data_IF_726935464935
#
_entry.id   IF_726935464935
#
_cell.length_a   1.000
_cell.length_b   1.000
_cell.length_c   1.000
_cell.angle_alpha   90.00
_cell.angle_beta   90.00
_cell.angle_gamma   90.00
#
_symmetry.space_group_name_H-M   'P 1'
#
loop_
_entity.id
_entity.type
_entity.pdbx_description
1 polymer ?
#
# COMPACT_ATOMS: atom_id res chain seq x y z
N UNK A 1 50.91 25.31 33.68
CA UNK A 1 49.91 25.97 32.86
C UNK A 1 48.68 24.93 32.11
N UNK A 2 47.19 25.40 32.67
CA UNK A 2 46.34 24.35 32.71
C UNK A 2 45.89 24.86 30.98
N UNK A 3 45.46 24.39 30.53
CA UNK A 3 44.58 24.26 29.20
C UNK A 3 43.54 23.92 29.21
N UNK A 4 42.39 24.54 29.89
CA UNK A 4 40.76 24.29 29.63
C UNK A 4 40.27 23.50 28.19
N UNK A 5 39.75 22.69 27.84
CA UNK A 5 39.08 22.88 26.96
C UNK A 5 38.10 23.57 26.58
N UNK A 6 37.99 24.22 25.77
CA UNK A 6 36.95 25.39 25.19
C UNK A 6 35.48 24.63 24.84
N UNK A 7 34.72 25.21 26.33
CA UNK A 7 33.15 25.19 25.79
C UNK A 7 32.33 25.07 24.58
N UNK A 8 32.89 25.99 23.53
CA UNK A 8 32.87 26.47 22.48
C UNK A 8 32.72 25.76 21.66
N UNK A 9 33.77 24.41 21.58
CA UNK A 9 33.59 23.42 20.96
C UNK A 9 33.10 22.39 21.23
N UNK A 10 32.64 22.11 22.16
CA UNK A 10 31.52 21.24 22.39
C UNK A 10 30.16 21.17 21.88
N UNK A 11 29.62 22.53 22.32
CA UNK A 11 28.27 23.33 21.45
C UNK A 11 28.60 23.09 20.28
N UNK A 12 29.46 23.42 19.68
CA UNK A 12 29.50 23.25 18.20
C UNK A 12 29.63 21.59 17.40
N UNK A 13 30.06 20.61 18.30
CA UNK A 13 29.54 19.35 18.55
C UNK A 13 28.13 18.97 18.28
N UNK A 14 27.30 19.64 19.15
CA UNK A 14 26.16 19.09 19.55
C UNK A 14 25.09 19.61 18.86
N UNK A 15 25.33 20.50 17.47
CA UNK A 15 24.73 21.35 16.64
C UNK A 15 24.86 20.20 15.03
N UNK A 16 25.52 19.73 14.77
CA UNK A 16 25.39 18.86 13.76
C UNK A 16 24.75 17.95 13.63
N UNK A 17 23.09 18.31 13.89
CA UNK A 17 22.22 16.61 13.90
C UNK A 17 22.24 16.16 12.13
N UNK A 18 23.17 16.80 11.37
CA UNK A 18 23.32 16.24 9.88
C UNK A 18 24.78 15.98 9.56
N UNK A 19 25.18 14.74 10.26
CA UNK A 19 26.51 14.68 10.13
C UNK A 19 26.37 13.11 9.50
N UNK A 20 26.73 13.06 8.10
CA UNK A 20 27.36 11.74 7.50
C UNK A 20 27.95 10.76 8.08
N UNK A 21 27.61 9.46 7.71
CA UNK A 21 28.60 8.27 8.37
C UNK A 21 30.54 8.41 8.06
N UNK A 22 30.74 9.62 7.15
CA UNK A 22 31.99 9.66 7.20
C UNK A 22 32.83 10.57 8.88
N UNK A 23 31.81 10.99 9.36
CA UNK A 23 32.55 11.70 10.99
C UNK A 23 32.58 10.79 11.96
N UNK A 24 31.58 9.77 12.03
CA UNK A 24 32.04 8.55 12.78
C UNK A 24 32.99 7.55 12.59
N UNK A 25 33.64 8.03 11.12
CA UNK A 25 34.92 7.38 11.08
C UNK A 25 36.02 7.94 11.28
N UNK A 26 36.15 9.42 10.98
CA UNK A 26 36.79 9.94 11.31
C UNK A 26 37.19 10.26 12.98
N UNK A 27 36.13 10.60 13.43
CA UNK A 27 36.01 10.32 15.02
C UNK A 27 36.34 8.89 15.47
N UNK A 28 36.26 7.76 14.82
CA UNK A 28 37.06 6.64 15.86
C UNK A 28 38.48 6.48 15.03
N UNK A 29 39.00 7.51 14.10
CA UNK A 29 40.48 7.09 13.93
C UNK A 29 41.12 8.45 14.61
N UNK A 30 40.65 9.67 15.55
CA UNK A 30 41.06 10.18 15.61
C UNK A 30 41.37 9.78 17.09
N UNK A 31 39.84 9.05 17.64
CA UNK A 31 40.34 7.96 19.10
C UNK A 31 41.41 6.82 19.18
N UNK A 32 41.72 5.81 17.95
CA UNK A 32 42.61 5.06 17.57
C UNK A 32 43.88 5.82 17.75
N UNK A 33 44.40 6.92 17.46
CA UNK A 33 45.27 7.69 17.34
C UNK A 33 45.49 8.43 18.69
N UNK A 34 44.76 8.53 19.46
CA UNK A 34 44.41 9.34 20.68
C UNK A 34 45.02 8.28 22.18
N UNK A 35 44.55 7.10 21.13
CA UNK A 35 44.43 5.73 22.30
C UNK A 35 45.85 4.97 22.64
N UNK A 36 46.31 5.14 21.02
CA UNK A 36 47.82 4.80 20.91
C UNK A 36 48.93 5.88 21.64
N UNK A 37 48.71 6.74 21.54
CA UNK A 37 49.53 7.89 21.79
C UNK A 37 49.64 8.02 23.53
N UNK A 38 48.44 7.41 23.91
CA UNK A 38 48.37 7.71 25.09
C UNK A 38 49.15 6.42 25.92
N UNK A 39 48.82 5.27 25.39
CA UNK A 39 49.00 3.87 25.56
C UNK A 39 51.20 3.63 25.77
N UNK A 40 51.63 4.91 24.83
CA UNK A 40 53.03 4.69 24.77
C UNK A 40 53.37 6.11 25.97
N UNK A 41 52.72 6.87 26.61
CA UNK A 41 53.26 7.49 27.35
C UNK A 41 52.40 7.10 28.77
N UNK A 42 51.71 6.64 29.13
CA UNK A 42 51.28 5.76 30.53
C UNK A 42 52.17 6.04 31.52
N UNK A 43 52.40 6.67 32.52
CA UNK A 43 52.68 5.95 33.95
C UNK A 43 52.36 5.29 34.64
N UNK A 44 51.90 3.91 35.03
CA UNK A 44 51.37 2.48 35.51
C UNK A 44 50.80 2.58 36.73
N UNK A 45 50.24 3.97 37.30
CA UNK A 45 49.42 4.31 38.58
C UNK A 45 48.49 4.97 38.86
N UNK A 46 47.45 5.20 37.22
CA UNK A 46 46.20 5.15 37.72
C UNK A 46 45.38 4.92 36.35
N UNK A 47 44.54 3.82 36.84
CA UNK A 47 43.97 3.41 35.39
C UNK A 47 42.13 3.73 35.24
N UNK A 48 41.98 4.86 35.85
CA UNK A 48 40.75 5.26 35.97
C UNK A 48 39.75 5.84 34.99
N UNK A 49 40.94 6.10 33.97
CA UNK A 49 40.01 6.78 32.82
C UNK A 49 39.77 5.55 31.58
N UNK A 50 39.76 4.53 31.66
CA UNK A 50 39.57 3.74 30.76
C UNK A 50 38.12 3.62 30.34
N UNK A 51 37.40 3.11 31.70
CA UNK A 51 35.92 2.92 31.87
C UNK A 51 35.00 3.65 31.50
N UNK A 52 35.23 5.07 31.80
CA UNK A 52 34.14 6.17 31.36
C UNK A 52 34.31 5.86 29.37
N UNK A 53 35.62 6.13 29.00
CA UNK A 53 35.94 6.09 27.65
C UNK A 53 35.50 4.85 26.97
N UNK A 54 35.47 3.70 27.07
CA UNK A 54 34.86 2.52 27.00
C UNK A 54 33.56 2.13 26.15
N UNK A 55 32.44 3.17 27.92
CA UNK A 55 31.35 3.33 27.54
C UNK A 55 30.52 4.41 26.72
N UNK A 56 31.46 5.73 26.55
CA UNK A 56 30.85 6.53 25.37
C UNK A 56 31.19 5.72 23.93
N UNK A 57 32.29 5.29 23.96
CA UNK A 57 32.71 4.59 22.65
C UNK A 57 31.67 3.97 22.41
N UNK A 58 30.92 2.49 23.09
CA UNK A 58 30.14 1.48 23.51
C UNK A 58 29.00 2.36 22.94
N UNK A 59 28.65 3.48 23.44
CA UNK A 59 27.40 4.30 23.11
C UNK A 59 27.19 4.73 21.68
N UNK A 60 28.32 5.47 20.54
CA UNK A 60 28.50 5.66 20.21
C UNK A 60 28.87 4.42 18.84
N UNK A 61 29.27 3.85 19.19
CA UNK A 61 28.88 1.95 18.41
C UNK A 61 27.17 1.72 18.81
N UNK A 62 26.91 1.72 19.14
CA UNK A 62 25.09 1.80 19.18
C UNK A 62 24.37 2.35 18.59
N UNK A 63 24.97 3.48 18.71
CA UNK A 63 24.17 5.07 17.81
C UNK A 63 24.17 4.40 16.54
N UNK A 64 25.69 3.99 15.73
CA UNK A 64 26.33 3.80 14.51
C UNK A 64 25.03 2.50 14.38
N UNK A 65 25.08 1.76 15.04
CA UNK A 65 24.45 0.26 14.74
C UNK A 65 23.15 0.56 14.45
N UNK A 66 22.98 1.68 15.41
CA UNK A 66 21.00 1.67 15.20
C UNK A 66 20.83 2.68 13.66
N UNK A 67 21.86 3.26 13.65
CA UNK A 67 21.50 4.31 12.18
C UNK A 67 22.24 3.18 11.13
N UNK A 68 22.49 2.43 11.46
CA UNK A 68 22.95 1.00 9.98
C UNK A 68 21.78 0.44 9.88
N UNK A 69 21.04 0.41 11.35
CA UNK A 69 19.86 -0.73 10.72
C UNK A 69 18.39 -0.05 10.42
N UNK A 70 18.35 1.74 10.38
CA UNK A 70 17.54 2.53 9.82
C UNK A 70 17.97 2.46 8.57
N UNK A 71 18.98 2.60 8.17
CA UNK A 71 19.32 2.45 6.65
C UNK A 71 19.00 1.56 5.77
N UNK A 72 19.58 -0.22 6.50
CA UNK A 72 18.81 -1.45 6.46
C UNK A 72 17.45 -1.54 6.05
N UNK A 73 17.03 -1.02 7.14
CA UNK A 73 15.45 -0.97 6.93
C UNK A 73 14.76 0.03 5.91
N UNK A 74 15.46 0.51 5.85
CA UNK A 74 14.90 1.56 4.72
C UNK A 74 15.29 0.91 2.67
N UNK A 75 15.94 0.71 3.01
CA UNK A 75 16.59 -0.15 1.88
C UNK A 75 15.78 -1.90 1.58
N UNK A 76 15.12 -2.32 2.37
CA UNK A 76 14.26 -3.44 2.85
C UNK A 76 13.11 -2.95 2.34
N UNK A 77 12.69 -1.65 2.79
CA UNK A 77 11.12 -1.07 2.59
C UNK A 77 11.33 -0.45 0.62
N UNK A 78 12.53 -0.39 0.14
CA UNK A 78 12.43 0.35 -1.64
C UNK A 78 12.33 -0.90 -1.77
N UNK A 79 13.12 -2.14 -1.64
CA UNK A 79 13.32 -3.21 -2.08
C UNK A 79 11.73 -3.84 -2.10
N UNK A 80 11.17 -4.33 -1.23
CA UNK A 80 9.59 -4.29 -1.42
C UNK A 80 8.63 -3.61 -2.29
N UNK A 81 8.99 -2.52 -1.97
CA UNK A 81 7.87 -1.31 -3.12
C UNK A 81 8.61 -1.89 -4.46
N UNK A 82 9.78 -2.16 -5.28
CA UNK A 82 9.76 -2.19 -6.05
C UNK A 82 9.35 -3.71 -6.68
N UNK A 83 9.32 -4.57 -5.68
CA UNK A 83 8.73 -6.29 -5.76
C UNK A 83 7.46 -5.45 -6.02
N UNK A 84 6.48 -4.83 -5.05
CA UNK A 84 5.13 -4.95 -5.28
C UNK A 84 4.83 -4.05 -6.81
N UNK A 85 5.49 -3.02 -7.26
CA UNK A 85 5.61 -2.15 -8.39
C UNK A 85 5.74 -3.92 -9.46
N UNK A 86 6.60 -4.43 -9.72
CA UNK A 86 6.73 -5.69 -10.63
C UNK A 86 5.36 -6.65 -10.67
N UNK A 87 4.69 -6.71 -9.61
CA UNK A 87 3.71 -7.71 -9.53
C UNK A 87 2.71 -6.85 -9.77
N UNK A 88 2.26 -5.48 -9.39
CA UNK A 88 1.62 -4.24 -10.13
C UNK A 88 1.35 -4.27 -12.10
N UNK A 89 2.73 -4.19 -12.38
CA UNK A 89 3.25 -4.22 -13.86
C UNK A 89 2.37 -5.40 -14.50
N UNK A 90 2.61 -6.68 -13.58
CA UNK A 90 1.94 -8.05 -14.59
C UNK A 90 0.84 -8.17 -14.71
N UNK A 91 -0.30 -7.07 -13.98
CA UNK A 91 -1.59 -6.64 -14.07
C UNK A 91 -1.89 -5.57 -15.27
N UNK A 92 -1.19 -5.06 -15.62
CA UNK A 92 -1.22 -3.99 -16.97
C UNK A 92 -2.10 -4.95 -18.03
N UNK A 93 -2.99 -4.54 -18.57
CA UNK A 93 -3.77 -4.95 -19.71
C UNK A 93 -4.83 -6.11 -18.81
N UNK A 94 -4.91 -6.86 -17.77
CA UNK A 94 -5.72 -7.49 -16.89
C UNK A 94 -7.14 -6.68 -16.43
N UNK A 95 -7.89 -7.60 -16.39
CA UNK A 95 -9.29 -7.35 -15.82
C UNK A 95 -9.13 -7.19 -13.83
N UNK A 96 -9.46 -6.20 -12.99
CA UNK A 96 -9.86 -6.73 -11.99
C UNK A 96 -10.76 -6.12 -11.42
N UNK A 97 -10.72 -6.61 -10.54
CA UNK A 97 -12.67 -5.72 -9.54
C UNK A 97 -12.20 -5.41 -8.36
N UNK A 98 -12.83 -3.67 -8.07
CA UNK A 98 -12.35 -3.15 -7.28
C UNK A 98 -13.47 -2.16 -6.63
N UNK A 99 -13.27 -1.58 -5.55
CA UNK A 99 -14.44 -1.09 -4.85
C UNK A 99 -15.42 -0.46 -5.56
N UNK A 100 -16.86 -0.82 -6.17
CA UNK A 100 -17.78 -0.04 -6.81
C UNK A 100 -19.21 -0.77 -7.27
N UNK A 101 -19.88 -0.13 -7.57
CA UNK A 101 -21.12 -0.40 -7.96
C UNK A 101 -21.40 -0.58 -9.34
N UNK A 102 -20.51 -0.06 -10.40
CA UNK A 102 -21.01 0.40 -11.52
C UNK A 102 -20.66 -1.01 -12.61
N UNK A 103 -21.20 -1.20 -13.48
CA UNK A 103 -21.43 -1.69 -14.31
C UNK A 103 -21.57 -1.01 -16.54
N UNK A 104 -20.76 -1.24 -17.21
CA UNK A 104 -20.82 -0.74 -18.24
C UNK A 104 -21.49 -1.57 -19.35
N UNK A 105 -22.70 -1.21 -20.13
CA UNK A 105 -23.28 -2.13 -20.83
C UNK A 105 -22.76 -1.27 -22.01
N UNK A 106 -22.72 -2.29 -23.52
CA UNK A 106 -22.08 -2.04 -24.83
C UNK A 106 -22.90 -2.04 -25.78
N UNK A 107 -22.76 -2.36 -26.54
CA UNK A 107 -23.18 -3.40 -28.08
C UNK A 107 -22.22 -3.63 -29.07
N UNK A 108 -22.10 -4.99 -29.55
CA UNK A 108 -20.96 -5.16 -30.63
C UNK A 108 -21.93 -4.42 -31.93
N UNK A 109 -20.73 -5.01 -32.90
CA UNK A 109 -21.15 -4.55 -34.15
C UNK A 109 -22.57 -5.19 -34.90
N UNK A 110 -22.81 -6.23 -34.28
CA UNK A 110 -24.26 -6.76 -34.46
C UNK A 110 -25.11 -6.67 -33.50
N UNK A 111 -24.69 -5.48 -32.62
CA UNK A 111 -26.32 -5.29 -31.90
C UNK A 111 -26.64 -5.96 -30.78
N UNK A 112 -25.65 -6.93 -30.41
CA UNK A 112 -25.75 -8.06 -28.97
C UNK A 112 -25.20 -7.44 -28.00
N UNK A 113 -26.01 -6.88 -27.01
CA UNK A 113 -25.19 -6.38 -25.37
C UNK A 113 -23.95 -7.30 -24.56
N UNK A 114 -23.48 -6.71 -24.81
CA UNK A 114 -21.79 -7.70 -23.45
C UNK A 114 -22.01 -5.80 -22.65
N UNK A 115 -21.89 -6.72 -21.18
CA UNK A 115 -21.88 -5.88 -19.92
C UNK A 115 -20.31 -6.09 -19.48
N UNK A 116 -19.70 -5.34 -18.83
CA UNK A 116 -18.47 -5.79 -17.78
C UNK A 116 -18.90 -6.59 -16.46
N UNK A 117 -18.03 -7.40 -16.31
CA UNK A 117 -18.46 -8.35 -15.38
C UNK A 117 -18.48 -7.10 -13.81
N UNK A 118 -18.85 -7.54 -12.53
CA UNK A 118 -19.06 -7.06 -11.13
C UNK A 118 -19.20 -8.21 -9.94
N UNK A 119 -18.22 -7.84 -9.11
CA UNK A 119 -18.18 -8.96 -8.11
C UNK A 119 -19.28 -8.36 -6.95
N UNK A 120 -19.61 -9.11 -6.41
CA UNK A 120 -20.62 -9.27 -4.82
C UNK A 120 -19.82 -10.31 -3.92
N UNK A 121 -19.57 -9.50 -2.76
CA UNK A 121 -19.04 -10.10 -1.52
C UNK A 121 -19.96 -10.21 -0.10
N UNK A 122 -20.06 -11.31 -0.05
CA UNK A 122 -21.55 -11.27 1.37
C UNK A 122 -20.50 -11.94 2.86
N UNK A 123 -20.63 -10.54 3.85
CA UNK A 123 -19.80 -11.41 4.53
C UNK A 123 -20.41 -12.59 5.69
N UNK A 124 -21.69 -12.86 5.16
CA UNK A 124 -22.54 -14.33 5.32
C UNK A 124 -23.50 -15.12 5.10
N UNK A 125 -23.82 -16.19 4.77
CA UNK A 125 -25.06 -16.65 4.09
C UNK A 125 -26.22 -15.93 4.30
N UNK A 126 -26.60 -15.45 2.75
CA UNK A 126 -28.22 -15.27 3.28
C UNK A 126 -29.32 -16.36 2.16
N UNK A 127 -30.50 -16.36 2.66
CA UNK A 127 -31.59 -17.02 2.50
C UNK A 127 -32.39 -16.03 1.02
N UNK A 128 -31.99 -14.60 0.95
CA UNK A 128 -32.46 -14.43 -0.50
C UNK A 128 -31.64 -13.56 -0.52
N UNK A 129 -31.00 -13.58 -1.86
CA UNK A 129 -29.87 -12.64 -2.45
C UNK A 129 -30.74 -11.89 -3.59
N UNK A 130 -31.10 -10.66 -3.74
CA UNK A 130 -31.52 -9.65 -4.89
C UNK A 130 -31.00 -8.95 -5.73
N UNK A 131 -30.52 -9.23 -6.84
CA UNK A 131 -29.45 -7.86 -7.20
C UNK A 131 -30.10 -7.05 -8.74
N UNK A 132 -30.05 -5.92 -8.20
CA UNK A 132 -30.77 -5.08 -9.10
C UNK A 132 -29.90 -3.79 -9.83
N UNK A 133 -29.99 -3.99 -11.18
CA UNK A 133 -29.70 -3.00 -12.43
C UNK A 133 -30.34 -1.74 -12.51
N UNK A 134 -29.92 -0.57 -12.39
CA UNK A 134 -30.61 0.67 -11.97
C UNK A 134 -29.81 1.77 -12.91
N UNK A 135 -30.40 2.63 -14.16
CA UNK A 135 -29.71 3.23 -14.61
C UNK A 135 -29.53 4.58 -14.55
N UNK A 136 -29.14 5.60 -15.14
CA UNK A 136 -28.43 6.94 -14.16
C UNK A 136 -29.38 7.70 -13.53
N UNK A 137 -30.97 7.68 -13.90
CA UNK A 137 -32.57 8.14 -13.90
C UNK A 137 -32.73 7.57 -12.35
N UNK A 138 -32.15 6.35 -11.97
CA UNK A 138 -32.92 5.96 -10.50
C UNK A 138 -33.66 4.53 -10.81
N UNK A 139 -33.86 4.10 -11.85
CA UNK A 139 -34.93 3.16 -12.91
C UNK A 139 -34.29 1.94 -12.87
N UNK A 140 -34.77 1.44 -11.74
CA UNK A 140 -34.59 -0.25 -12.41
C UNK A 140 -34.68 -0.90 -13.67
N UNK A 141 -33.68 -1.16 -13.97
CA UNK A 141 -34.11 -1.80 -15.65
C UNK A 141 -34.14 -3.56 -15.59
N UNK A 142 -33.51 -3.77 -14.66
CA UNK A 142 -33.40 -5.48 -14.33
C UNK A 142 -33.51 -5.87 -12.83
N UNK A 143 -34.60 -6.57 -12.40
CA UNK A 143 -33.88 -7.76 -11.13
C UNK A 143 -33.90 -9.16 -11.05
N UNK A 144 -33.02 -9.33 -10.88
CA UNK A 144 -32.58 -10.88 -10.47
C UNK A 144 -33.04 -11.28 -8.84
N UNK A 145 -33.55 -12.40 -8.82
CA UNK A 145 -34.05 -13.00 -7.43
C UNK A 145 -33.14 -14.39 -7.77
N UNK A 146 -31.77 -14.12 -7.06
CA UNK A 146 -31.05 -15.23 -6.60
C UNK A 146 -31.27 -16.87 -5.56
N UNK A 147 -31.81 -16.39 -4.71
CA UNK A 147 -32.54 -16.72 -3.24
C UNK A 147 -31.21 -16.97 -2.61
N UNK A 148 -30.85 -18.26 -2.01
CA UNK A 148 -30.21 -18.72 -0.96
C UNK A 148 -28.70 -18.75 -1.59
N UNK A 149 -28.07 -17.81 -1.01
CA UNK A 149 -26.48 -17.73 -1.48
C UNK A 149 -25.95 -18.22 -0.18
N UNK A 150 -24.51 -18.76 0.23
CA UNK A 150 -23.69 -18.28 1.00
C UNK A 150 -22.63 -17.67 0.90
N UNK A 151 -22.01 -17.19 2.10
CA UNK A 151 -21.03 -16.43 2.04
C UNK A 151 -19.98 -16.33 1.62
N UNK A 152 -19.11 -15.61 1.06
CA UNK A 152 -17.97 -14.92 -0.06
C UNK A 152 -18.53 -14.58 -0.95
N UNK A 153 -17.46 -14.05 -1.73
CA UNK A 153 -17.16 -13.51 -3.33
C UNK A 153 -17.68 -14.39 -4.75
N UNK A 154 -18.68 -13.83 -5.10
CA UNK A 154 -19.24 -14.21 -6.45
C UNK A 154 -19.05 -13.39 -7.43
N UNK A 155 -18.62 -13.59 -9.03
CA UNK A 155 -18.59 -13.02 -9.48
C UNK A 155 -19.73 -13.24 -10.67
N UNK A 156 -20.64 -11.67 -11.32
CA UNK A 156 -21.55 -12.35 -11.96
C UNK A 156 -21.54 -11.08 -13.43
N UNK A 157 -22.48 -11.37 -14.20
CA UNK A 157 -22.40 -10.72 -15.78
C UNK A 157 -23.55 -10.75 -16.04
N UNK A 158 -24.36 -9.29 -16.13
CA UNK A 158 -25.07 -8.82 -16.66
C UNK A 158 -25.41 -8.84 -18.27
N UNK A 159 -26.60 -9.62 -18.74
CA UNK A 159 -26.77 -10.09 -19.81
C UNK A 159 -27.22 -9.00 -21.18
N UNK A 160 -27.29 -8.15 -20.34
CA UNK A 160 -27.84 -6.52 -20.75
C UNK A 160 -29.11 -6.20 -21.35
N UNK A 161 -29.88 -7.14 -20.85
CA UNK A 161 -31.57 -7.18 -21.04
C UNK A 161 -32.33 -6.74 -19.69
N UNK A 162 -33.17 -5.74 -19.75
CA UNK A 162 -34.29 -5.25 -19.07
C UNK A 162 -34.95 -6.41 -18.94
N UNK A 163 -36.46 -6.16 -17.46
CA UNK A 163 -37.17 -6.76 -17.22
C UNK A 163 -38.61 -7.06 -17.91
N UNK A 164 -38.32 -6.99 -19.34
CA UNK A 164 -38.80 -7.52 -20.66
C UNK A 164 -38.58 -8.21 -22.02
N UNK A 165 -37.10 -8.47 -21.21
CA UNK A 165 -36.52 -8.67 -22.07
C UNK A 165 -36.20 -8.61 -23.55
N UNK A 166 -35.99 -6.94 -23.76
CA UNK A 166 -35.61 -6.28 -24.40
C UNK A 166 -34.54 -5.57 -24.02
N UNK A 167 -33.08 -5.65 -25.02
CA UNK A 167 -31.91 -5.10 -24.90
C UNK A 167 -31.53 -3.92 -24.56
N UNK A 168 -31.00 -3.83 -23.26
CA UNK A 168 -31.05 -1.91 -22.55
C UNK A 168 -29.97 -1.03 -23.47
N UNK A 169 -29.93 0.04 -23.49
CA UNK A 169 -29.47 0.86 -24.16
C UNK A 169 -28.13 1.27 -23.77
N UNK A 170 -26.69 1.13 -24.40
CA UNK A 170 -25.38 1.31 -23.91
C UNK A 170 -25.17 2.59 -23.12
N UNK A 171 -24.70 2.02 -22.09
CA UNK A 171 -23.94 3.17 -21.11
C UNK A 171 -23.82 2.52 -19.85
N UNK A 172 -23.80 3.84 -18.68
CA UNK A 172 -23.21 3.20 -17.43
C UNK A 172 -24.55 3.02 -16.58
N UNK A 173 -24.40 1.71 -15.91
CA UNK A 173 -25.79 1.33 -14.83
C UNK A 173 -24.85 1.04 -13.33
N UNK A 174 -26.03 1.21 -12.48
CA UNK A 174 -25.36 0.82 -11.42
C UNK A 174 -26.04 -0.38 -10.20
N UNK A 175 -25.17 -1.29 -9.82
CA UNK A 175 -26.12 -2.55 -9.41
C UNK A 175 -26.35 -2.15 -7.69
N UNK A 176 -27.41 -2.94 -7.52
CA UNK A 176 -27.78 -2.00 -5.95
C UNK A 176 -27.78 -3.83 -5.66
N UNK A 177 -27.75 -4.02 -4.25
CA UNK A 177 -28.10 -5.74 -3.52
C UNK A 177 -28.30 -5.84 -2.38
N UNK A 178 -29.36 -6.58 -2.37
CA UNK A 178 -30.57 -6.74 -1.26
C UNK A 178 -29.94 -8.25 -1.07
N UNK A 179 -29.72 -8.43 0.97
CA UNK A 179 -29.11 -9.35 0.90
C UNK A 179 -29.51 -10.03 2.11
N UNK A 180 -30.42 -10.65 2.52
CA UNK A 180 -31.57 -11.34 3.91
C UNK A 180 -31.15 -12.63 4.09
N UNK A 181 -30.56 -12.81 5.64
CA UNK A 181 -30.74 -13.84 6.44
C UNK A 181 -32.15 -13.59 6.98
N UNK A 182 -33.40 -14.95 6.88
CA UNK A 182 -34.65 -14.25 7.54
C UNK A 182 -35.11 -13.29 7.28
N UNK A 183 -35.25 -12.53 8.58
CA UNK A 183 -35.69 -10.89 8.40
C UNK A 183 -34.21 -10.11 8.83
N UNK A 184 -32.93 -10.24 8.62
CA UNK A 184 -31.67 -9.53 9.04
C UNK A 184 -31.24 -9.33 7.85
N UNK A 185 -30.63 -8.20 7.52
CA UNK A 185 -29.76 -7.65 6.46
C UNK A 185 -28.51 -8.59 6.53
N UNK A 186 -27.96 -9.06 5.74
CA UNK A 186 -26.42 -9.63 5.17
C UNK A 186 -25.79 -7.87 5.04
N UNK A 187 -24.64 -8.34 5.66
CA UNK A 187 -23.47 -6.93 4.60
C UNK A 187 -22.94 -7.78 3.67
N UNK A 188 -23.19 -6.03 2.50
CA UNK A 188 -22.46 -6.72 0.89
C UNK A 188 -21.51 -5.34 0.77
N UNK A 189 -20.53 -5.81 0.04
CA UNK A 189 -19.59 -5.51 -0.56
C UNK A 189 -19.48 -5.47 -2.51
N UNK A 190 -19.62 -4.63 -3.08
CA UNK A 190 -20.21 -4.39 -4.56
C UNK A 190 -18.41 -4.19 -4.98
N UNK A 191 -18.31 -4.70 -6.63
CA UNK A 191 -17.15 -4.79 -6.69
C UNK A 191 -17.13 -4.09 -8.65
N UNK A 192 -16.96 -3.18 -9.11
CA UNK A 192 -17.07 -2.94 -10.57
C UNK A 192 -15.32 -3.77 -11.37
N UNK A 193 -15.55 -3.97 -12.66
CA UNK A 193 -14.70 -4.59 -13.31
C UNK A 193 -13.96 -2.95 -13.96
N UNK A 194 -12.82 -3.42 -13.84
CA UNK A 194 -11.76 -2.39 -14.45
C UNK A 194 -10.29 -2.85 -14.87
N UNK A 195 -10.30 -2.29 -16.20
CA UNK A 195 -8.84 -2.60 -16.87
C UNK A 195 -7.76 -2.11 -16.65
N UNK A 196 -6.89 -2.60 -15.75
CA UNK A 196 -5.31 -1.73 -15.23
C UNK A 196 -4.57 -1.20 -16.67
N UNK A 197 -4.79 -0.07 -16.74
CA UNK A 197 -3.99 0.52 -18.08
C UNK A 197 -2.62 0.66 -17.75
N UNK A 198 -2.35 1.25 -16.30
CA UNK A 198 -0.45 1.28 -16.09
C UNK A 198 -0.54 0.98 -14.20
N UNK A 199 0.75 1.60 -14.26
CA UNK A 199 0.91 1.45 -12.83
C UNK A 199 1.77 3.01 -12.61
N UNK A 200 1.66 3.51 -11.60
CA UNK A 200 1.60 5.07 -11.13
C UNK A 200 2.26 4.74 -10.08
N UNK A 201 3.79 5.20 -9.65
CA UNK A 201 4.06 5.67 -8.39
C UNK A 201 3.47 6.60 -7.60
N UNK A 202 3.96 6.37 -6.42
CA UNK A 202 3.38 7.61 -5.61
C UNK A 202 4.70 8.17 -4.57
N UNK A 203 5.28 9.24 -5.64
CA UNK A 203 5.82 9.87 -4.95
C UNK A 203 7.09 9.59 -4.21
N UNK A 204 7.79 10.56 -3.31
CA UNK A 204 8.51 10.66 -2.39
C UNK A 204 8.11 9.41 -0.80
N UNK A 205 7.16 9.44 -0.80
CA UNK A 205 6.45 8.79 0.50
C UNK A 205 6.01 7.26 0.31
N UNK A 206 6.98 6.86 -0.78
CA UNK A 206 6.74 5.15 -1.27
C UNK A 206 5.43 4.54 -1.82
N UNK A 207 5.55 3.50 -2.66
CA UNK A 207 4.32 2.96 -2.81
C UNK A 207 3.72 3.57 -4.36
N UNK A 208 2.93 2.57 -4.93
CA UNK A 208 2.24 2.26 -6.05
C UNK A 208 0.58 2.56 -5.99
N UNK A 209 -0.23 3.58 -7.28
CA UNK A 209 -1.30 3.09 -7.41
C UNK A 209 -1.80 1.94 -9.08
N UNK A 210 -2.24 1.63 -9.22
CA UNK A 210 -3.05 0.98 -10.41
C UNK A 210 -3.48 2.11 -11.05
N UNK A 211 -3.48 2.34 -12.59
CA UNK A 211 -4.27 3.40 -13.17
C UNK A 211 -5.08 2.53 -13.86
N UNK A 212 -6.57 2.77 -13.57
CA UNK A 212 -7.73 2.25 -14.34
C UNK A 212 -8.23 2.80 -15.38
N UNK A 213 -7.62 3.79 -15.95
CA UNK A 213 -8.05 4.85 -16.71
C UNK A 213 -8.85 6.34 -16.28
N UNK A 214 -9.69 6.64 -17.31
CA UNK A 214 -10.29 8.09 -17.04
C UNK A 214 -11.02 8.17 -15.97
N UNK A 215 -12.22 7.11 -16.09
CA UNK A 215 -13.34 6.55 -15.77
C UNK A 215 -13.24 5.90 -13.93
N UNK A 216 -12.23 5.45 -13.57
CA UNK A 216 -12.63 4.61 -12.51
C UNK A 216 -11.23 5.12 -11.57
N UNK A 217 -10.27 6.16 -12.64
CA UNK A 217 -9.01 6.69 -11.87
C UNK A 217 -8.20 6.17 -11.58
N UNK A 218 -7.21 6.31 -10.26
CA UNK A 218 -6.62 5.47 -9.72
C UNK A 218 -6.71 5.02 -8.10
N UNK A 219 -6.35 3.35 -7.90
CA UNK A 219 -6.53 2.56 -7.04
C UNK A 219 -5.21 2.17 -6.38
N UNK A 220 -5.22 2.38 -4.76
CA UNK A 220 -4.06 1.25 -4.33
C UNK A 220 -4.53 -0.22 -4.98
N UNK A 221 -2.97 -0.85 -5.01
CA UNK A 221 -3.34 -2.43 -5.42
C UNK A 221 -3.61 -3.03 -3.75
N UNK A 222 -3.88 -2.43 -2.89
CA UNK A 222 -4.65 -3.42 -1.89
C UNK A 222 -6.81 -3.27 -1.73
N UNK A 223 -6.95 -2.39 -2.78
CA UNK A 223 -8.11 -2.20 -3.28
C UNK A 223 -8.59 -3.53 -4.41
N UNK A 224 -7.62 -4.36 -4.98
CA UNK A 224 -8.16 -5.13 -6.24
C UNK A 224 -8.47 -6.09 -5.14
N UNK A 225 -9.61 -6.99 -4.88
CA UNK A 225 -10.35 -8.14 -4.44
C UNK A 225 -10.28 -9.27 -5.64
N UNK A 226 -9.83 -8.75 -6.49
CA UNK A 226 -10.01 -10.46 -7.55
C UNK A 226 -9.23 -9.54 -8.92
N UNK A 227 -8.34 -10.92 -9.60
CA UNK A 227 -7.69 -10.55 -10.94
C UNK A 227 -8.48 -11.74 -11.75
N UNK A 228 -9.32 -10.91 -13.05
CA UNK A 228 -9.46 -11.78 -13.76
C UNK A 228 -8.72 -12.23 -14.96
#
# INVERSE_FOLDING_TARGET
>A
MSTTIDTSVLNTLNQSATASARQSAELRDSFMTMLTTQLKNQNPLDPMDNAEMTSQLAQINTVSGIEELNRTLELISTQIEASGMLEAASLIGKGVLVPGDRVLLDHDADGVPASTPFGIELAGPADNLAVSIIDAGGQVVNRYELGAVDAGMETFTWDGLNSQGAAAAPGAYRVQVEALQGDKAVEVSTFNYALVGGVVPVGDQGGFLLDLGAIYGQVEFGAVKQIL
#
